data_IF_262866104079
#
_entry.id   IF_262866104079
#
_cell.length_a   1.000
_cell.length_b   1.000
_cell.length_c   1.000
_cell.angle_alpha   90.00
_cell.angle_beta   90.00
_cell.angle_gamma   90.00
#
_symmetry.space_group_name_H-M   'P 1'
#
loop_
_entity.id
_entity.type
_entity.pdbx_description
1 polymer ?
#
# COMPACT_ATOMS: atom_id res chain seq x y z
N UNK A 1 4.46 4.43 24.05
CA UNK A 1 4.74 3.13 23.67
C UNK A 1 6.56 2.89 24.06
N UNK A 2 6.58 1.65 25.36
CA UNK A 2 8.27 1.63 25.61
C UNK A 2 8.79 0.71 24.84
N UNK A 3 9.91 1.16 24.48
CA UNK A 3 10.81 0.46 23.74
C UNK A 3 10.86 -0.99 24.20
N UNK A 4 12.25 -2.42 23.39
CA UNK A 4 12.07 -3.48 24.33
C UNK A 4 13.71 -3.31 24.87
N UNK A 5 13.40 -3.83 26.02
CA UNK A 5 14.98 -3.34 26.69
C UNK A 5 16.10 -4.03 26.13
N UNK A 6 15.57 -5.15 25.24
CA UNK A 6 16.81 -5.94 24.16
C UNK A 6 17.15 -5.42 23.15
N UNK A 7 16.45 -4.77 22.64
CA UNK A 7 16.03 -4.44 21.11
C UNK A 7 15.73 -2.69 20.90
N UNK A 8 16.05 -1.98 21.35
CA UNK A 8 16.02 -0.04 21.08
C UNK A 8 14.62 0.19 20.17
N UNK A 9 15.11 -0.92 19.03
CA UNK A 9 14.80 -0.52 17.39
C UNK A 9 13.06 -1.22 17.22
N UNK A 10 12.47 -1.89 18.60
CA UNK A 10 11.79 -2.55 18.39
C UNK A 10 10.41 -2.37 19.64
N UNK A 11 9.35 -1.91 19.19
CA UNK A 11 8.22 -2.05 20.35
C UNK A 11 7.99 -2.71 20.88
N UNK A 12 8.09 -2.53 22.80
CA UNK A 12 7.85 -3.45 23.65
C UNK A 12 6.34 -4.02 23.21
N UNK A 13 6.08 -5.28 23.08
CA UNK A 13 4.55 -5.64 23.10
C UNK A 13 3.81 -5.97 24.80
N UNK A 14 4.88 -6.39 25.50
CA UNK A 14 4.64 -7.28 26.54
C UNK A 14 5.55 -6.81 27.60
N UNK A 15 5.55 -7.09 28.88
CA UNK A 15 6.59 -7.22 29.69
C UNK A 15 6.60 -8.71 30.49
N UNK A 16 8.05 -8.72 30.83
CA UNK A 16 8.43 -9.81 31.37
C UNK A 16 7.55 -9.79 32.95
N UNK A 17 6.97 -10.69 33.26
CA UNK A 17 6.29 -10.63 34.79
C UNK A 17 6.83 -11.08 36.01
N UNK A 18 8.18 -11.27 35.73
CA UNK A 18 9.03 -11.17 36.94
C UNK A 18 10.22 -9.73 36.98
N UNK A 19 10.72 -9.24 36.07
CA UNK A 19 11.33 -7.86 36.41
C UNK A 19 10.29 -6.63 35.67
N UNK A 20 9.59 -7.03 35.12
CA UNK A 20 8.71 -5.91 34.58
C UNK A 20 9.23 -5.68 33.25
N UNK A 21 10.54 -5.17 32.79
CA UNK A 21 10.75 -5.42 31.40
C UNK A 21 10.23 -5.28 30.51
N UNK A 22 10.28 -4.46 29.70
CA UNK A 22 8.97 -4.68 28.23
C UNK A 22 9.93 -5.27 27.38
N UNK A 23 9.21 -6.17 26.36
CA UNK A 23 9.93 -7.28 25.06
C UNK A 23 9.18 -6.92 24.00
N UNK A 24 10.09 -7.59 23.27
CA UNK A 24 9.40 -7.28 21.52
C UNK A 24 9.06 -9.17 21.40
N UNK A 25 8.34 -9.26 20.67
CA UNK A 25 7.81 -10.25 20.65
C UNK A 25 8.91 -11.99 20.03
N UNK A 26 10.58 -11.01 19.67
CA UNK A 26 11.39 -12.19 19.24
C UNK A 26 12.71 -11.69 20.94
N UNK A 27 11.84 -11.25 21.78
CA UNK A 27 12.54 -11.63 22.85
C UNK A 27 11.64 -11.99 24.31
N UNK A 28 10.57 -12.44 23.64
CA UNK A 28 9.62 -12.93 24.52
C UNK A 28 9.54 -14.42 24.58
N UNK A 29 9.67 -15.00 26.02
CA UNK A 29 9.91 -15.87 26.16
C UNK A 29 8.33 -17.06 27.05
N UNK A 30 8.32 -18.07 26.52
CA UNK A 30 6.69 -18.65 27.44
C UNK A 30 6.97 -19.58 27.87
N UNK A 31 6.38 -19.74 29.12
CA UNK A 31 6.09 -21.18 29.98
C UNK A 31 5.00 -22.05 29.22
N UNK A 32 5.39 -23.62 29.59
CA UNK A 32 3.38 -24.12 28.93
C UNK A 32 2.52 -23.68 29.81
N UNK A 33 2.83 -22.82 31.23
CA UNK A 33 1.45 -22.68 31.70
C UNK A 33 0.97 -21.02 31.30
N UNK A 34 1.95 -20.39 30.05
CA UNK A 34 1.60 -19.12 29.45
C UNK A 34 2.01 -17.54 30.25
N UNK A 35 3.27 -18.01 31.31
CA UNK A 35 4.15 -16.57 31.53
C UNK A 35 4.76 -16.46 30.90
N UNK A 36 5.14 -15.24 30.85
CA UNK A 36 5.86 -14.14 30.32
C UNK A 36 7.14 -13.92 30.39
N UNK A 37 8.25 -14.41 29.92
CA UNK A 37 9.30 -14.13 30.52
C UNK A 37 10.32 -13.60 29.12
N UNK A 38 11.63 -12.50 30.20
CA UNK A 38 12.52 -12.44 29.38
C UNK A 38 13.45 -13.62 29.62
N UNK A 39 14.65 -13.51 28.81
CA UNK A 39 15.39 -14.70 28.53
C UNK A 39 16.21 -14.79 29.65
N UNK A 40 16.65 -14.38 30.72
CA UNK A 40 17.01 -14.37 31.77
C UNK A 40 15.99 -15.14 32.83
N UNK A 41 15.09 -14.41 32.76
CA UNK A 41 14.46 -15.60 33.39
C UNK A 41 13.57 -16.97 33.00
N UNK A 42 13.70 -17.12 31.90
CA UNK A 42 13.46 -18.33 30.85
C UNK A 42 14.73 -19.08 31.57
N UNK A 43 16.04 -18.47 31.67
CA UNK A 43 16.90 -19.88 31.68
C UNK A 43 17.04 -20.33 33.09
N UNK A 44 16.96 -19.31 33.87
CA UNK A 44 16.44 -19.89 34.99
C UNK A 44 15.30 -20.55 35.39
N UNK A 45 14.36 -20.22 35.09
CA UNK A 45 13.23 -21.43 34.79
C UNK A 45 13.57 -22.83 34.24
N UNK A 46 14.75 -22.60 33.34
CA UNK A 46 15.02 -23.94 32.52
C UNK A 46 15.98 -24.67 33.17
N UNK A 47 16.60 -23.56 33.91
CA UNK A 47 17.67 -24.46 34.86
C UNK A 47 16.82 -25.33 36.36
N UNK A 48 15.90 -24.56 36.56
CA UNK A 48 15.05 -25.24 37.50
C UNK A 48 14.18 -26.34 36.88
N UNK A 49 14.29 -26.79 35.60
CA UNK A 49 13.48 -28.14 35.18
C UNK A 49 12.23 -27.30 34.84
N UNK A 50 11.71 -26.16 34.68
CA UNK A 50 10.81 -26.31 33.93
C UNK A 50 10.92 -26.08 31.79
N UNK A 51 9.67 -26.39 31.35
CA UNK A 51 9.16 -26.73 30.53
C UNK A 51 9.49 -25.13 29.88
N UNK A 52 10.19 -24.11 29.08
CA UNK A 52 10.38 -22.88 28.76
C UNK A 52 10.48 -23.09 26.95
N UNK A 53 9.00 -22.33 26.49
CA UNK A 53 9.18 -22.81 25.02
C UNK A 53 10.20 -21.22 24.35
N UNK A 54 10.86 -21.20 23.36
CA UNK A 54 11.68 -20.16 22.29
C UNK A 54 10.88 -19.16 21.84
N UNK A 55 11.09 -17.58 21.67
CA UNK A 55 10.78 -16.84 21.16
C UNK A 55 10.32 -17.43 19.80
N UNK A 56 11.31 -18.34 18.69
CA UNK A 56 11.08 -18.55 17.84
C UNK A 56 9.33 -19.24 17.38
N UNK A 57 9.12 -19.90 18.33
CA UNK A 57 7.98 -20.40 18.70
C UNK A 57 6.92 -20.44 18.35
N UNK A 58 6.70 -18.75 18.22
CA UNK A 58 5.53 -18.16 18.32
C UNK A 58 5.95 -16.68 17.51
N UNK A 59 6.74 -16.06 16.93
CA UNK A 59 7.25 -14.81 16.37
C UNK A 59 6.58 -14.74 15.46
N UNK A 60 5.95 -15.31 14.97
CA UNK A 60 4.80 -15.19 13.84
C UNK A 60 3.52 -15.25 13.84
N UNK A 61 3.10 -15.58 14.71
CA UNK A 61 1.43 -15.60 15.63
C UNK A 61 1.20 -14.43 16.75
N UNK A 62 2.62 -13.75 16.95
CA UNK A 62 2.30 -12.42 17.58
C UNK A 62 2.42 -11.26 16.92
N UNK A 63 1.17 -10.39 16.09
CA UNK A 63 0.98 -9.53 15.57
C UNK A 63 1.97 -8.82 15.94
N UNK A 64 2.51 -7.80 15.26
CA UNK A 64 3.92 -6.71 15.81
C UNK A 64 4.67 -7.04 16.14
N UNK A 65 5.02 -8.60 16.05
CA UNK A 65 6.39 -8.58 16.66
C UNK A 65 7.88 -8.40 16.16
N UNK A 66 7.62 -7.66 15.05
CA UNK A 66 8.87 -6.85 13.66
C UNK A 66 7.74 -5.64 13.77
N UNK A 67 6.93 -5.07 14.43
CA UNK A 67 6.56 -3.61 14.25
C UNK A 67 7.99 -3.16 15.21
N UNK A 68 8.94 -3.13 14.11
CA UNK A 68 9.87 -1.88 14.28
C UNK A 68 9.11 -0.44 14.90
N UNK A 69 9.67 -0.08 15.99
CA UNK A 69 9.54 1.02 16.60
C UNK A 69 9.44 1.87 16.01
N UNK A 70 8.23 2.25 15.45
CA UNK A 70 8.33 3.79 13.98
C UNK A 70 8.61 4.75 15.29
N UNK A 71 10.18 4.91 15.37
CA UNK A 71 10.63 6.14 15.65
C UNK A 71 9.98 7.24 14.37
N UNK A 72 9.06 7.86 15.36
CA UNK A 72 7.78 8.52 14.33
C UNK A 72 8.16 9.29 12.99
N UNK A 73 8.06 8.49 12.00
CA UNK A 73 8.67 8.97 10.81
C UNK A 73 10.08 8.88 10.73
N UNK A 74 10.68 7.74 10.17
CA UNK A 74 12.18 8.37 9.09
C UNK A 74 11.63 9.78 8.41
N UNK A 75 11.50 11.24 8.48
CA UNK A 75 11.99 12.06 8.06
C UNK A 75 13.06 11.89 8.17
N UNK A 76 13.94 11.00 7.00
CA UNK A 76 15.23 11.73 6.70
C UNK A 76 15.15 13.04 6.85
N UNK A 77 15.69 13.86 6.82
CA UNK A 77 15.83 14.84 6.20
C UNK A 77 16.35 15.13 4.57
N UNK A 78 14.95 14.83 4.16
CA UNK A 78 15.13 14.46 2.59
C UNK A 78 14.30 16.15 2.40
N UNK A 79 15.25 16.96 2.31
CA UNK A 79 15.31 17.85 1.17
C UNK A 79 15.71 17.57 0.11
N UNK A 80 14.75 16.20 0.09
CA UNK A 80 14.80 15.15 -1.93
C UNK A 80 14.00 16.38 -2.61
N UNK A 81 13.96 15.89 -3.76
CA UNK A 81 13.05 16.66 -5.00
C UNK A 81 11.66 16.18 -4.57
N UNK A 82 11.66 14.90 -4.38
CA UNK A 82 9.72 14.54 -3.71
C UNK A 82 9.68 14.51 -2.42
N UNK A 83 8.74 15.32 -1.74
CA UNK A 83 8.63 14.85 0.03
C UNK A 83 6.76 14.73 -0.81
N UNK A 84 6.07 13.61 -0.59
CA UNK A 84 5.10 12.84 -0.72
C UNK A 84 4.20 11.38 0.18
N UNK A 85 3.07 11.20 0.34
CA UNK A 85 3.00 9.87 1.25
C UNK A 85 2.11 9.27 0.30
N UNK A 86 1.66 8.23 0.48
CA UNK A 86 1.15 6.83 -0.21
C UNK A 86 0.15 7.84 -0.99
N UNK A 87 -0.88 8.22 -0.65
CA UNK A 87 -1.64 9.27 -1.26
C UNK A 87 -0.87 10.17 -2.64
N UNK A 88 -0.28 10.86 -2.57
CA UNK A 88 0.49 11.93 -3.38
C UNK A 88 1.32 10.94 -4.35
N UNK A 89 1.86 10.23 -3.73
CA UNK A 89 2.85 8.95 -4.68
C UNK A 89 1.63 8.20 -5.95
N UNK A 90 0.72 7.86 -5.32
CA UNK A 90 -0.29 7.99 -6.34
C UNK A 90 -0.66 8.68 -7.77
N UNK A 91 -1.32 9.90 -6.99
CA UNK A 91 -1.50 10.37 -7.84
C UNK A 91 -0.58 11.21 -8.83
N UNK A 92 0.73 11.01 -8.30
CA UNK A 92 1.94 10.96 -9.51
C UNK A 92 1.99 9.69 -10.55
N UNK A 93 1.71 8.63 -9.98
CA UNK A 93 1.46 6.84 -10.33
C UNK A 93 0.58 7.62 -11.82
N UNK A 94 -0.84 7.75 -10.96
CA UNK A 94 -2.08 8.37 -12.55
C UNK A 94 -1.72 9.40 -13.34
N UNK A 95 -1.03 10.40 -13.03
CA UNK A 95 -0.72 11.81 -14.00
C UNK A 95 0.24 10.78 -14.81
N UNK A 96 1.53 9.82 -14.49
CA UNK A 96 2.76 9.52 -15.71
C UNK A 96 2.02 8.13 -16.47
N UNK A 97 1.04 7.54 -16.17
CA UNK A 97 0.71 6.83 -16.77
C UNK A 97 -0.28 6.69 -17.87
N UNK A 98 -1.31 8.34 -17.33
CA UNK A 98 -2.35 8.82 -18.08
C UNK A 98 -1.23 9.24 -19.31
N UNK A 99 -0.33 9.94 -18.60
CA UNK A 99 -0.10 11.16 -19.63
C UNK A 99 0.68 10.48 -20.90
N UNK A 100 1.45 8.97 -20.31
CA UNK A 100 2.61 8.07 -21.27
C UNK A 100 1.02 7.25 -22.20
N UNK A 101 0.38 7.04 -21.88
CA UNK A 101 -0.67 6.41 -22.52
C UNK A 101 -1.19 6.87 -23.43
N UNK A 102 -1.41 8.39 -23.43
CA UNK A 102 -1.90 9.41 -24.28
C UNK A 102 -1.12 9.64 -25.21
N UNK A 103 0.56 10.06 -24.93
CA UNK A 103 1.57 10.02 -25.91
C UNK A 103 2.02 8.85 -26.50
N UNK A 104 1.70 7.54 -25.85
CA UNK A 104 2.23 6.77 -26.89
C UNK A 104 0.99 6.40 -28.16
N UNK A 105 0.03 6.55 -28.65
CA UNK A 105 -1.43 6.91 -29.00
C UNK A 105 -1.45 5.49 -29.72
N UNK A 106 -1.09 4.22 -29.03
CA UNK A 106 -1.19 2.74 -29.74
C UNK A 106 -0.49 2.46 -27.85
N UNK A 107 -2.08 2.03 -27.49
CA UNK A 107 -2.68 0.77 -25.65
C UNK A 107 -1.43 0.24 -25.23
N UNK A 108 -0.29 0.64 -24.92
CA UNK A 108 -0.03 0.40 -23.44
C UNK A 108 -1.04 -0.13 -22.54
N UNK A 109 -0.74 -2.07 -22.65
CA UNK A 109 -1.84 -2.64 -21.39
C UNK A 109 -3.24 -2.36 -21.20
N UNK A 110 -4.47 -2.67 -22.29
CA UNK A 110 -5.43 -1.88 -22.31
C UNK A 110 -6.31 -1.63 -20.78
N UNK A 111 -5.78 -2.41 -19.79
CA UNK A 111 -6.19 -1.72 -18.73
C UNK A 111 -5.74 -0.42 -18.06
N UNK A 112 -4.68 0.18 -18.36
CA UNK A 112 -3.82 0.94 -17.97
C UNK A 112 -4.34 2.32 -17.93
N UNK A 113 -5.48 2.79 -18.77
CA UNK A 113 -6.31 4.11 -18.83
C UNK A 113 -7.14 3.91 -17.94
N UNK A 114 -7.83 2.58 -17.36
CA UNK A 114 -8.92 2.46 -16.05
C UNK A 114 -8.35 2.76 -15.01
N UNK A 115 -6.87 1.45 -14.55
CA UNK A 115 -6.28 1.69 -13.74
C UNK A 115 -5.89 3.35 -13.03
N UNK A 116 -5.03 3.76 -14.12
CA UNK A 116 -4.77 5.15 -13.76
C UNK A 116 -6.27 6.47 -13.79
N UNK A 117 -7.22 5.96 -14.08
CA UNK A 117 -8.77 6.84 -14.00
C UNK A 117 -8.97 6.53 -12.12
N UNK A 118 -8.82 4.90 -11.96
CA UNK A 118 -9.15 4.78 -10.53
C UNK A 118 -8.14 5.10 -9.56
N UNK A 119 -7.04 4.99 -9.49
CA UNK A 119 -5.64 5.56 -9.06
C UNK A 119 -6.21 7.22 -9.06
N UNK A 120 -6.80 8.13 -10.04
CA UNK A 120 -6.59 9.25 -10.06
C UNK A 120 -7.70 9.98 -8.82
N UNK A 121 -9.17 9.13 -9.22
CA UNK A 121 -10.24 8.95 -8.47
C UNK A 121 -9.68 8.54 -6.57
N UNK A 122 -9.17 7.46 -6.32
CA UNK A 122 -8.64 7.55 -4.84
C UNK A 122 -8.20 8.48 -4.56
N UNK A 123 -6.94 9.03 -5.33
CA UNK A 123 -6.08 10.22 -5.27
C UNK A 123 -6.83 11.11 -4.30
N UNK A 124 -7.63 11.40 -5.47
CA UNK A 124 -7.93 13.05 -5.67
C UNK A 124 -9.38 13.18 -4.31
N UNK A 125 -10.28 11.79 -4.00
CA UNK A 125 -10.93 11.66 -2.82
C UNK A 125 -10.17 11.99 -1.46
N UNK A 126 -8.87 11.17 -1.20
CA UNK A 126 -8.17 11.16 -0.26
C UNK A 126 -7.18 12.49 -0.07
N UNK A 127 -7.14 13.38 -1.05
CA UNK A 127 -6.18 14.61 -1.27
C UNK A 127 -6.20 15.43 0.55
N UNK A 128 -7.33 15.54 0.69
CA UNK A 128 -7.15 16.23 2.29
C UNK A 128 -6.34 15.27 3.20
N UNK A 129 -5.70 14.06 3.23
CA UNK A 129 -5.03 13.70 4.18
C UNK A 129 -3.58 13.49 3.27
N UNK A 130 -2.64 13.51 2.19
CA UNK A 130 -1.84 14.65 1.40
C UNK A 130 -1.39 15.45 2.24
N UNK A 131 0.61 15.18 2.31
CA UNK A 131 1.10 15.89 2.63
C UNK A 131 0.90 17.27 2.17
N UNK A 132 0.82 17.06 0.26
CA UNK A 132 0.62 18.66 0.04
C UNK A 132 -0.76 18.38 -1.07
N UNK A 133 -1.83 18.63 -0.46
CA UNK A 133 -3.35 18.13 -0.91
C UNK A 133 -3.38 19.14 -2.06
N UNK A 134 -2.85 20.14 -2.56
CA UNK A 134 -3.24 21.06 -3.51
C UNK A 134 -2.60 20.72 -4.40
N UNK A 135 -1.40 19.73 -4.36
CA UNK A 135 -0.24 19.74 -5.63
C UNK A 135 -1.12 18.34 -5.84
N UNK A 136 -1.17 17.12 -5.18
CA UNK A 136 -1.87 15.72 -5.04
C UNK A 136 -3.60 15.91 -5.82
N UNK A 137 -4.26 17.01 -5.95
CA UNK A 137 -5.12 17.63 -6.07
C UNK A 137 -4.84 17.58 -7.93
N UNK A 138 -4.09 18.67 -8.75
CA UNK A 138 -3.80 18.95 -9.26
C UNK A 138 -3.27 18.07 -10.40
N UNK A 139 -2.37 16.35 -9.76
CA UNK A 139 -1.81 15.35 -10.30
C UNK A 139 -3.47 15.23 -10.64
N UNK A 140 -3.52 14.73 -9.44
CA UNK A 140 -4.98 13.73 -9.82
C UNK A 140 -6.10 14.26 -11.16
N UNK A 141 -6.59 15.33 -11.18
CA UNK A 141 -7.01 15.99 -12.22
C UNK A 141 -6.48 15.58 -13.57
N UNK A 142 -5.21 16.15 -13.51
CA UNK A 142 -4.08 15.90 -14.83
C UNK A 142 -4.12 13.75 -15.21
N UNK A 143 -4.07 13.33 -14.72
CA UNK A 143 -4.26 12.09 -14.64
C UNK A 143 -6.12 11.53 -14.96
N UNK A 144 -7.10 11.80 -14.40
CA UNK A 144 -8.04 11.83 -14.67
C UNK A 144 -8.76 12.42 -16.10
N UNK A 145 -8.36 13.87 -16.46
CA UNK A 145 -9.03 14.42 -17.69
C UNK A 145 -7.88 13.56 -18.99
N UNK A 146 -6.53 13.35 -18.54
CA UNK A 146 -5.61 12.81 -19.54
C UNK A 146 -6.15 10.95 -19.94
N UNK A 147 -6.37 10.35 -18.54
CA UNK A 147 -6.85 9.12 -19.05
C UNK A 147 -8.26 8.96 -19.44
N UNK A 148 -9.00 9.73 -18.96
CA UNK A 148 -10.64 10.11 -19.14
C UNK A 148 -10.83 10.28 -20.93
N UNK A 149 -9.92 11.38 -21.21
CA UNK A 149 -9.79 11.80 -23.07
C UNK A 149 -9.77 10.54 -23.59
N UNK A 150 -8.84 10.07 -22.64
CA UNK A 150 -8.16 8.81 -23.77
C UNK A 150 -9.42 7.57 -23.73
N UNK A 151 -9.71 7.41 -22.71
CA UNK A 151 -11.38 6.25 -23.12
C UNK A 151 -12.67 6.48 -23.98
N UNK A 152 -12.71 8.16 -23.99
CA UNK A 152 -13.47 8.34 -24.72
C UNK A 152 -13.25 8.20 -26.02
N UNK A 153 -11.98 9.02 -26.28
CA UNK A 153 -11.35 8.38 -27.72
C UNK A 153 -11.73 7.31 -28.28
N UNK A 154 -11.27 6.64 -27.25
CA UNK A 154 -11.57 4.74 -27.98
C UNK A 154 -13.12 4.91 -28.13
N UNK A 155 -14.06 5.12 -27.21
CA UNK A 155 -15.68 4.58 -27.27
C UNK A 155 -16.10 5.71 -28.44
N UNK A 156 -15.85 6.56 -28.84
CA UNK A 156 -16.21 7.75 -30.26
C UNK A 156 -15.83 6.15 -30.60
N UNK A 157 -14.30 6.20 -31.27
CA UNK A 157 -13.79 5.45 -32.71
C UNK A 157 -14.99 3.91 -32.57
N UNK A 158 -15.30 3.43 -31.73
CA UNK A 158 -15.83 2.27 -31.04
C UNK A 158 -17.35 2.47 -31.92
N UNK A 159 -18.33 3.60 -31.46
CA UNK A 159 -19.54 4.34 -31.93
C UNK A 159 -19.46 3.92 -33.10
N UNK A 160 -18.42 4.58 -33.51
CA UNK A 160 -18.27 4.80 -35.14
C UNK A 160 -18.21 3.90 -35.97
N UNK A 161 -17.73 2.77 -35.59
CA UNK A 161 -17.22 1.47 -36.48
C UNK A 161 -18.34 0.90 -36.24
N UNK A 162 -18.72 0.49 -34.79
CA UNK A 162 -20.34 0.06 -34.86
C UNK A 162 -21.35 0.60 -35.70
N UNK A 163 -21.49 1.75 -35.94
CA UNK A 163 -22.48 2.50 -36.90
C UNK A 163 -22.22 2.22 -38.22
N UNK A 164 -20.76 2.21 -38.34
CA UNK A 164 -20.25 2.18 -39.91
C UNK A 164 -21.22 0.50 -40.15
N UNK A 165 -21.05 -0.51 -39.39
CA UNK A 165 -21.29 -1.70 -40.03
C UNK A 165 -22.76 -1.74 -39.55
N UNK A 166 -23.53 -1.29 -39.10
CA UNK A 166 -25.10 -1.39 -39.21
C UNK A 166 -25.42 -0.33 -40.24
N UNK A 167 -24.42 0.53 -40.62
CA UNK A 167 -25.11 1.64 -42.12
C UNK A 167 -24.93 0.29 -42.90
N UNK A 168 -23.64 0.02 -42.60
CA UNK A 168 -23.42 -0.95 -44.37
C UNK A 168 -24.25 -2.17 -44.38
N UNK A 169 -24.80 -2.46 -43.20
CA UNK A 169 -25.82 -4.02 -43.48
C UNK A 169 -26.79 -3.35 -43.80
N UNK A 170 -27.19 -2.88 -43.67
CA UNK A 170 -28.60 -2.09 -43.86
C UNK A 170 -28.72 -1.35 -45.17
N UNK A 171 -27.78 -0.92 -45.90
CA UNK A 171 -27.67 -0.25 -47.12
C UNK A 171 -27.39 -1.44 -48.17
N UNK A 172 -27.01 -2.73 -47.75
CA UNK A 172 -26.64 -3.60 -48.43
C UNK A 172 -28.30 -4.73 -48.51
N UNK A 173 -29.11 -4.81 -47.58
CA UNK A 173 -30.65 -4.93 -46.96
C UNK A 173 -31.78 -4.67 -48.25
N UNK A 174 -31.19 -2.89 -48.23
CA UNK A 174 -32.16 -2.54 -49.66
C UNK A 174 -31.65 -2.30 -50.78
N UNK A 175 -30.77 -3.31 -51.14
CA UNK A 175 -30.42 -3.60 -52.46
C UNK A 175 -30.75 -4.94 -53.35
N UNK A 176 -31.09 -5.42 -52.09
CA UNK A 176 -31.69 -6.99 -52.54
C UNK A 176 -33.16 -6.42 -53.64
N UNK A 177 -32.66 -7.32 -55.00
CA UNK A 177 -34.14 -6.98 -55.47
C UNK A 177 -35.43 -7.95 -54.96
#
# INVERSE_FOLDING_TARGET
>A
MTSCTYHPSHNAIESCEVCGDGLCGLCLWYTDDGHRLCEKHARERQAAGQTVISPETYQEAIPGTISLKTEGTFTPDRDGIYRGNQTDLSALIAAMLSLTTLASCFGGIYCMPILALILGAIAYRNANIAIDGQRTKVLSIVGMTAGGLFVLMIGCFVLMYVGMIIFAVTASSTTAP
#
